data_IF_555609705481
#
_entry.id   IF_555609705481
#
_cell.length_a   1.000
_cell.length_b   1.000
_cell.length_c   1.000
_cell.angle_alpha   90.00
_cell.angle_beta   90.00
_cell.angle_gamma   90.00
#
_symmetry.space_group_name_H-M   'P 1'
#
loop_
_entity.id
_entity.type
_entity.pdbx_description
1 polymer ?
#
# COMPACT_ATOMS: atom_id res chain seq x y z
N UNK A 1 -7.21 32.40 41.33
CA UNK A 1 -8.50 31.61 40.67
C UNK A 1 -8.12 30.69 39.67
N UNK A 2 -8.70 29.51 40.38
CA UNK A 2 -8.46 28.54 39.65
C UNK A 2 -9.88 28.45 37.86
N UNK A 3 -9.11 28.89 36.84
CA UNK A 3 -10.08 28.99 35.46
C UNK A 3 -11.19 27.47 35.45
N UNK A 4 -12.18 27.37 35.90
CA UNK A 4 -13.39 26.57 35.36
C UNK A 4 -13.45 26.51 33.44
N UNK A 5 -12.77 25.26 33.20
CA UNK A 5 -12.57 25.11 32.05
C UNK A 5 -13.84 23.81 31.79
N UNK A 6 -15.18 24.51 31.54
CA UNK A 6 -16.15 23.79 30.68
C UNK A 6 -15.64 23.43 29.43
N UNK A 7 -15.66 22.06 28.71
CA UNK A 7 -15.76 21.56 27.63
C UNK A 7 -17.32 21.50 27.30
N UNK A 8 -17.52 21.45 26.28
CA UNK A 8 -18.84 21.03 25.85
C UNK A 8 -18.77 19.62 25.75
N UNK A 9 -19.40 18.63 25.58
CA UNK A 9 -19.78 17.03 25.50
C UNK A 9 -20.15 16.59 23.86
N UNK A 10 -19.45 16.27 23.38
CA UNK A 10 -19.25 15.71 21.82
C UNK A 10 -20.68 15.45 21.43
N UNK A 11 -21.59 15.98 20.28
CA UNK A 11 -22.57 15.65 19.92
C UNK A 11 -22.76 14.61 19.44
N UNK A 12 -23.97 13.98 19.80
CA UNK A 12 -24.50 12.62 19.20
C UNK A 12 -25.99 13.08 18.50
N UNK A 13 -25.33 11.74 17.43
CA UNK A 13 -26.74 12.05 16.81
C UNK A 13 -28.14 11.22 17.19
N UNK A 14 -29.25 12.16 16.99
CA UNK A 14 -30.48 11.50 17.26
C UNK A 14 -31.05 10.47 16.76
N UNK A 15 -30.30 9.72 15.54
CA UNK A 15 -30.82 8.92 14.35
C UNK A 15 -29.54 7.67 14.60
N UNK A 16 -28.87 7.72 14.95
CA UNK A 16 -28.41 6.38 15.00
C UNK A 16 -29.08 4.89 15.01
N UNK A 17 -28.39 3.84 14.42
CA UNK A 17 -28.66 2.79 14.07
C UNK A 17 -28.00 1.90 13.84
N UNK A 18 -28.16 0.51 13.56
CA UNK A 18 -27.52 -0.85 13.79
C UNK A 18 -27.08 -0.84 12.17
N UNK A 19 -25.28 -0.93 11.74
CA UNK A 19 -24.87 -1.04 10.90
C UNK A 19 -25.87 -2.51 9.79
N UNK A 20 -26.22 -2.44 8.59
CA UNK A 20 -26.41 -4.00 8.21
C UNK A 20 -25.68 -4.55 7.10
N UNK A 21 -25.54 -5.93 7.63
CA UNK A 21 -24.29 -6.07 6.65
C UNK A 21 -25.09 -7.58 5.61
N UNK A 22 -25.51 -7.20 4.58
CA UNK A 22 -26.30 -8.12 3.31
C UNK A 22 -24.88 -9.39 2.79
N UNK A 23 -24.89 -10.55 2.67
CA UNK A 23 -23.79 -11.06 1.77
C UNK A 23 -24.57 -11.78 1.02
N UNK A 24 -24.30 -11.98 -0.21
CA UNK A 24 -24.59 -13.01 -1.29
C UNK A 24 -23.47 -13.79 -2.02
N UNK A 25 -23.29 -14.61 -1.54
CA UNK A 25 -22.59 -15.93 -1.58
C UNK A 25 -22.99 -16.90 -2.67
N UNK A 26 -22.00 -17.91 -3.17
CA UNK A 26 -21.94 -18.66 -4.58
C UNK A 26 -20.76 -19.08 -4.02
N UNK A 27 -20.43 -20.78 -3.71
CA UNK A 27 -19.68 -21.41 -3.93
C UNK A 27 -19.47 -23.07 -4.31
N UNK A 28 -18.31 -23.16 -4.61
CA UNK A 28 -17.87 -24.23 -5.43
C UNK A 28 -17.01 -25.10 -4.53
N UNK A 29 -17.27 -26.55 -4.50
CA UNK A 29 -16.23 -27.27 -4.08
C UNK A 29 -16.37 -28.62 -4.56
N UNK A 30 -15.03 -28.73 -5.50
CA UNK A 30 -14.92 -29.47 -6.45
C UNK A 30 -13.80 -30.72 -6.45
N UNK A 31 -13.94 -32.31 -6.43
CA UNK A 31 -13.10 -32.82 -6.06
C UNK A 31 -12.87 -33.32 -7.60
N UNK A 32 -11.31 -33.70 -8.06
CA UNK A 32 -11.02 -34.49 -9.18
C UNK A 32 -9.88 -35.90 -8.70
N UNK A 33 -9.76 -36.70 -9.65
CA UNK A 33 -9.17 -37.58 -9.02
C UNK A 33 -8.63 -38.17 -8.18
N UNK A 34 -9.95 -38.88 -7.53
CA UNK A 34 -9.97 -39.70 -6.44
C UNK A 34 -9.52 -38.94 -5.01
N UNK A 35 -10.18 -37.27 -5.45
CA UNK A 35 -9.97 -36.31 -4.18
C UNK A 35 -8.60 -35.60 -4.20
N UNK A 36 -7.74 -36.13 -5.14
CA UNK A 36 -5.95 -35.95 -5.18
C UNK A 36 -6.04 -34.05 -5.70
N UNK A 37 -7.24 -33.71 -6.77
CA UNK A 37 -6.87 -32.51 -7.23
C UNK A 37 -8.42 -31.98 -6.23
N UNK A 38 -8.10 -31.01 -5.37
CA UNK A 38 -9.48 -30.25 -4.94
C UNK A 38 -9.11 -28.79 -5.19
N UNK A 39 -10.91 -28.17 -5.80
CA UNK A 39 -10.88 -26.99 -6.11
C UNK A 39 -12.27 -26.28 -5.26
N UNK A 40 -11.73 -24.99 -4.37
CA UNK A 40 -12.70 -23.86 -3.78
C UNK A 40 -13.04 -23.02 -4.25
N UNK A 41 -14.09 -22.29 -4.35
CA UNK A 41 -14.43 -21.35 -5.26
C UNK A 41 -15.19 -20.43 -4.98
N UNK A 42 -14.97 -19.29 -4.09
CA UNK A 42 -16.33 -18.26 -3.81
C UNK A 42 -16.72 -17.21 -4.44
N UNK A 43 -17.87 -16.51 -4.56
CA UNK A 43 -17.92 -15.44 -5.61
C UNK A 43 -18.71 -14.88 -4.54
N UNK A 44 -18.66 -12.95 -4.02
CA UNK A 44 -19.80 -12.66 -3.48
C UNK A 44 -19.78 -11.48 -3.54
N UNK A 45 -20.88 -11.55 -2.93
CA UNK A 45 -21.34 -9.26 -3.20
C UNK A 45 -21.70 -9.26 -1.57
N UNK A 46 -21.24 -8.26 -1.15
CA UNK A 46 -21.02 -7.61 0.37
C UNK A 46 -22.04 -6.14 0.11
N UNK A 47 -23.38 -5.86 0.80
CA UNK A 47 -23.67 -4.86 1.02
C UNK A 47 -23.54 -4.72 2.66
N UNK A 48 -22.37 -3.33 2.89
CA UNK A 48 -22.66 -2.89 4.41
C UNK A 48 -23.39 -1.68 4.10
N UNK A 49 -24.81 -1.57 4.89
CA UNK A 49 -26.10 -0.06 4.86
C UNK A 49 -25.64 0.71 6.20
N UNK A 50 -26.33 1.58 6.18
CA UNK A 50 -25.89 2.46 7.55
C UNK A 50 -24.66 2.31 8.13
N UNK A 51 -23.42 2.47 7.77
CA UNK A 51 -22.44 2.39 8.20
C UNK A 51 -21.86 3.76 9.19
N UNK A 52 -21.68 3.70 10.54
CA UNK A 52 -21.25 4.68 11.15
C UNK A 52 -19.93 5.65 11.00
N UNK A 53 -20.32 6.26 10.38
CA UNK A 53 -18.77 7.11 9.88
C UNK A 53 -19.20 8.89 10.21
N UNK A 54 -18.00 9.52 10.81
CA UNK A 54 -18.23 11.01 10.43
C UNK A 54 -18.75 11.72 9.73
N UNK A 55 -19.77 12.42 10.10
CA UNK A 55 -20.71 13.23 9.01
C UNK A 55 -19.52 14.31 9.08
N UNK A 56 -20.16 15.41 7.92
CA UNK A 56 -19.52 16.89 7.16
C UNK A 56 -19.28 17.21 8.41
N UNK A 57 -17.93 18.08 8.23
CA UNK A 57 -17.01 18.51 9.11
C UNK A 57 -17.54 20.27 9.38
N UNK A 58 -17.98 19.80 10.85
CA UNK A 58 -18.97 21.33 11.29
C UNK A 58 -17.70 22.35 11.13
N UNK A 59 -18.27 23.40 10.95
CA UNK A 59 -17.17 24.86 11.14
C UNK A 59 -16.91 25.04 12.46
N UNK A 60 -15.37 25.73 12.27
CA UNK A 60 -14.46 25.54 14.01
C UNK A 60 -15.10 26.39 14.99
N UNK A 61 -16.33 27.72 14.47
CA UNK A 61 -16.40 27.92 15.47
C UNK A 61 -17.96 27.29 16.71
N UNK A 62 -18.33 26.01 16.17
CA UNK A 62 -18.83 25.12 17.18
C UNK A 62 -18.64 24.48 18.20
N UNK A 63 -17.24 24.39 17.63
CA UNK A 63 -15.86 24.25 19.05
C UNK A 63 -16.08 22.85 19.67
N UNK A 64 -16.74 21.67 18.44
CA UNK A 64 -16.75 20.39 18.79
C UNK A 64 -16.57 19.57 17.84
N UNK A 65 -15.98 18.39 17.58
CA UNK A 65 -16.02 17.43 16.94
C UNK A 65 -17.44 16.78 15.96
N UNK A 66 -17.31 16.73 14.84
CA UNK A 66 -18.41 16.73 13.75
C UNK A 66 -18.86 15.10 14.43
N UNK A 67 -20.35 14.87 15.11
CA UNK A 67 -21.07 13.88 15.32
C UNK A 67 -20.97 12.63 14.39
N UNK A 68 -21.05 11.34 14.90
CA UNK A 68 -20.85 10.27 14.03
C UNK A 68 -22.45 10.00 13.51
N UNK A 69 -22.74 9.79 12.39
CA UNK A 69 -24.21 9.16 11.44
C UNK A 69 -24.10 8.06 10.83
N UNK A 70 -25.47 7.11 10.63
CA UNK A 70 -24.96 6.53 9.75
C UNK A 70 -25.16 6.65 8.29
N UNK A 71 -24.18 7.45 7.80
CA UNK A 71 -24.69 8.28 6.88
C UNK A 71 -23.69 7.38 5.44
N UNK A 72 -22.86 6.38 5.65
CA UNK A 72 -22.42 5.70 3.88
C UNK A 72 -22.37 4.33 4.29
N UNK A 73 -23.11 3.71 2.89
CA UNK A 73 -22.87 2.28 2.49
C UNK A 73 -21.99 2.38 1.81
N UNK A 74 -21.59 1.25 1.51
CA UNK A 74 -19.90 -0.20 0.71
C UNK A 74 -20.75 -0.87 0.26
N UNK A 75 -21.04 -1.50 -1.01
CA UNK A 75 -20.57 -2.77 -1.67
C UNK A 75 -19.35 -2.86 -2.14
N UNK A 76 -19.29 -4.30 -1.81
CA UNK A 76 -18.08 -4.90 -2.13
C UNK A 76 -18.41 -6.22 -2.92
N UNK A 77 -17.62 -6.65 -3.88
CA UNK A 77 -17.67 -7.72 -4.77
C UNK A 77 -16.39 -8.48 -4.77
N UNK A 78 -16.20 -9.36 -4.48
CA UNK A 78 -14.47 -10.40 -4.43
C UNK A 78 -15.03 -11.63 -4.60
N UNK A 79 -13.75 -12.39 -4.64
CA UNK A 79 -13.93 -14.17 -5.23
C UNK A 79 -12.45 -14.61 -4.27
N UNK A 80 -12.74 -15.64 -3.94
CA UNK A 80 -11.65 -16.62 -3.68
C UNK A 80 -11.69 -17.38 -3.98
N UNK A 81 -10.32 -18.25 -4.68
CA UNK A 81 -10.67 -19.51 -5.44
C UNK A 81 -8.79 -20.10 -4.52
N UNK A 82 -9.01 -21.48 -3.93
CA UNK A 82 -8.45 -22.55 -3.73
C UNK A 82 -7.93 -23.25 -4.60
N UNK A 83 -6.81 -23.93 -4.43
CA UNK A 83 -6.48 -25.06 -5.63
C UNK A 83 -5.48 -25.84 -4.40
N UNK A 84 -6.27 -27.15 -4.64
CA UNK A 84 -4.96 -28.22 -3.57
C UNK A 84 -4.92 -29.53 -4.63
N UNK A 85 -3.06 -29.79 -4.39
CA UNK A 85 -3.11 -30.99 -5.00
C UNK A 85 -2.36 -31.86 -3.47
N UNK A 86 -2.84 -33.38 -3.77
CA UNK A 86 -2.07 -34.40 -2.21
C UNK A 86 -2.07 -35.59 -3.54
N UNK A 87 -1.03 -35.85 -3.35
CA UNK A 87 -0.83 -37.34 -3.56
C UNK A 87 0.37 -38.57 -2.70
N UNK A 88 -0.08 -39.64 -3.32
CA UNK A 88 1.28 -40.31 -2.21
C UNK A 88 1.50 -41.57 -3.18
N UNK A 89 3.16 -41.81 -3.08
CA UNK A 89 3.88 -42.80 -3.41
C UNK A 89 4.49 -43.64 -3.04
N UNK A 90 4.80 -44.56 -3.45
CA UNK A 90 6.24 -45.61 -2.86
C UNK A 90 7.43 -45.29 -3.87
N UNK A 91 8.31 -44.73 -2.97
CA UNK A 91 9.95 -43.84 -2.95
C UNK A 91 11.03 -45.16 -2.20
N UNK A 92 11.95 -45.55 -3.14
CA UNK A 92 12.81 -46.71 -2.54
C UNK A 92 11.94 -47.44 -1.14
N UNK A 93 10.56 -48.20 -1.54
CA UNK A 93 10.28 -48.90 -0.56
C UNK A 93 9.49 -48.35 0.70
N UNK A 94 9.22 -46.99 0.63
CA UNK A 94 8.69 -46.07 1.66
C UNK A 94 7.60 -45.01 1.35
N UNK A 95 6.96 -44.85 1.74
CA UNK A 95 5.76 -43.97 1.04
C UNK A 95 6.15 -42.58 1.25
N UNK A 96 5.90 -41.55 0.29
CA UNK A 96 6.36 -40.55 0.17
C UNK A 96 4.61 -39.89 -0.06
N UNK A 97 4.52 -38.70 1.01
CA UNK A 97 3.64 -37.63 0.62
C UNK A 97 3.69 -36.58 0.07
N UNK A 98 3.34 -36.31 -0.84
CA UNK A 98 3.59 -34.51 -0.88
C UNK A 98 1.75 -33.59 -1.28
N UNK A 99 1.89 -32.71 -0.70
CA UNK A 99 0.69 -31.51 -1.09
C UNK A 99 1.74 -29.93 -1.72
N UNK A 100 0.76 -29.44 -2.28
CA UNK A 100 1.00 -28.26 -2.74
C UNK A 100 -0.53 -27.34 -3.03
N UNK A 101 -0.88 -26.39 -2.07
CA UNK A 101 -2.38 -25.38 -2.29
C UNK A 101 -1.94 -24.53 -2.30
N UNK A 102 -2.44 -23.44 -3.58
CA UNK A 102 -2.60 -22.18 -4.30
C UNK A 102 -4.05 -21.49 -3.40
N UNK A 103 -3.62 -20.77 -2.65
CA UNK A 103 -5.47 -19.84 -2.88
C UNK A 103 -4.81 -18.41 -3.46
N UNK A 104 -6.28 -17.70 -3.70
CA UNK A 104 -5.79 -16.73 -4.69
C UNK A 104 -6.97 -15.61 -4.18
N UNK A 105 -7.51 -14.75 -3.38
CA UNK A 105 -8.46 -13.66 -2.89
C UNK A 105 -8.27 -12.52 -3.69
N UNK A 106 -9.30 -11.69 -4.38
CA UNK A 106 -9.83 -10.67 -4.87
C UNK A 106 -10.87 -9.68 -4.40
N UNK A 107 -10.98 -8.50 -3.97
CA UNK A 107 -11.83 -8.01 -3.84
C UNK A 107 -12.12 -6.44 -4.30
N UNK A 108 -12.95 -5.34 -4.54
CA UNK A 108 -13.33 -4.43 -4.89
C UNK A 108 -14.61 -3.68 -3.90
N UNK A 109 -14.25 -2.90 -3.13
CA UNK A 109 -15.48 -1.64 -2.50
C UNK A 109 -15.56 -0.57 -3.05
N UNK A 110 -16.82 -0.35 -3.51
CA UNK A 110 -17.59 0.53 -3.96
C UNK A 110 -18.51 1.56 -3.14
N UNK A 111 -18.04 2.78 -2.51
CA UNK A 111 -18.76 3.74 -1.66
C UNK A 111 -19.78 4.40 -2.78
N UNK A 112 -21.57 3.26 -2.11
CA UNK A 112 -22.93 3.76 -2.72
C UNK A 112 -23.54 4.93 -2.57
N UNK A 113 -23.23 5.03 -0.92
CA UNK A 113 -24.23 6.52 -0.56
C UNK A 113 -22.61 6.83 0.12
N UNK A 114 -22.86 8.17 0.94
CA UNK A 114 -22.30 8.73 1.45
C UNK A 114 -22.34 10.09 1.34
N UNK A 115 -22.39 11.09 2.18
CA UNK A 115 -22.71 12.97 3.05
C UNK A 115 -21.94 13.59 2.11
N UNK A 116 -21.56 13.59 0.87
CA UNK A 116 -20.63 14.40 0.05
C UNK A 116 -20.93 14.97 -1.20
N UNK A 117 -22.30 15.65 -1.02
CA UNK A 117 -22.97 16.38 -2.45
C UNK A 117 -22.37 16.72 -3.42
N UNK A 118 -21.23 17.61 -3.14
CA UNK A 118 -20.51 18.62 -3.99
C UNK A 118 -19.42 17.63 -4.50
N UNK A 119 -19.04 16.31 -3.65
CA UNK A 119 -18.21 15.48 -4.17
C UNK A 119 -17.01 15.72 -4.15
N UNK A 120 -16.51 16.45 -2.82
CA UNK A 120 -14.92 16.86 -2.51
C UNK A 120 -13.89 15.52 -2.54
N UNK A 121 -13.12 15.78 -2.98
CA UNK A 121 -11.57 14.79 -3.41
C UNK A 121 -11.03 15.30 -1.85
N UNK A 122 -11.51 16.03 -1.20
CA UNK A 122 -11.11 15.83 0.40
C UNK A 122 -11.39 14.73 1.64
N UNK A 123 -12.73 14.03 1.02
CA UNK A 123 -13.67 12.93 1.65
C UNK A 123 -14.24 12.07 0.77
N UNK A 124 -14.26 11.21 1.53
CA UNK A 124 -15.07 10.32 0.59
C UNK A 124 -16.15 10.46 -0.11
N UNK A 125 -16.79 9.89 -1.29
CA UNK A 125 -17.79 10.21 -2.38
C UNK A 125 -18.41 8.87 -3.20
N UNK A 126 -20.11 9.33 -3.94
CA UNK A 126 -20.41 7.76 -4.16
C UNK A 126 -19.85 7.77 -5.59
N UNK A 127 -19.43 6.71 -5.70
CA UNK A 127 -18.69 5.95 -6.92
C UNK A 127 -17.35 5.73 -6.18
N UNK A 128 -16.74 6.35 -5.52
CA UNK A 128 -15.08 6.00 -5.12
C UNK A 128 -15.17 4.87 -4.60
N UNK A 129 -13.88 3.98 -5.32
CA UNK A 129 -13.20 2.88 -4.87
C UNK A 129 -12.48 3.27 -3.77
N UNK A 130 -12.98 1.98 -2.85
CA UNK A 130 -12.03 2.70 -1.81
C UNK A 130 -10.44 2.51 -1.92
N UNK A 131 -9.75 3.28 -1.11
CA UNK A 131 -8.19 3.35 -1.37
C UNK A 131 -7.97 3.88 -2.57
N UNK A 132 -8.59 4.53 -3.37
CA UNK A 132 -8.05 5.29 -4.66
C UNK A 132 -7.25 6.30 -4.17
N UNK A 133 -6.51 6.55 -4.91
CA UNK A 133 -4.99 7.50 -4.52
C UNK A 133 -5.28 8.71 -5.51
N UNK A 134 -5.58 10.31 -5.50
CA UNK A 134 -5.56 11.03 -6.37
C UNK A 134 -4.18 11.74 -6.29
N UNK A 135 -3.93 12.38 -7.40
CA UNK A 135 -2.25 12.61 -7.59
C UNK A 135 -2.47 13.46 -8.81
N UNK A 136 -1.40 14.17 -9.32
CA UNK A 136 -1.04 14.81 -10.52
C UNK A 136 -0.52 14.06 -11.25
N UNK A 137 -0.14 14.07 -13.02
CA UNK A 137 0.49 13.07 -13.79
C UNK A 137 1.68 14.04 -13.85
N UNK A 138 3.04 13.28 -14.10
CA UNK A 138 4.07 14.17 -14.84
C UNK A 138 4.68 13.43 -15.58
N UNK A 139 5.22 14.48 -16.60
CA UNK A 139 6.53 13.74 -17.79
C UNK A 139 7.74 13.96 -17.70
N UNK A 140 8.45 13.52 -16.25
CA UNK A 140 9.80 13.17 -16.26
C UNK A 140 10.16 14.46 -15.29
N UNK A 141 11.41 14.51 -15.62
CA UNK A 141 12.38 15.71 -15.03
C UNK A 141 12.72 16.38 -16.97
N UNK A 142 12.68 17.66 -16.50
CA UNK A 142 13.39 18.55 -17.93
C UNK A 142 14.74 18.23 -17.92
N UNK A 143 15.35 18.17 -19.45
CA UNK A 143 15.98 17.57 -19.50
C UNK A 143 17.26 19.13 -19.75
N UNK A 144 17.03 20.22 -20.16
CA UNK A 144 17.84 21.38 -20.44
C UNK A 144 16.83 22.44 -19.42
N UNK A 145 17.70 23.59 -19.33
CA UNK A 145 17.11 24.72 -18.81
C UNK A 145 16.20 25.60 -19.91
N UNK A 146 16.72 25.79 -20.88
CA UNK A 146 15.61 26.02 -21.94
C UNK A 146 14.26 25.55 -21.98
N UNK A 147 13.98 24.20 -21.76
CA UNK A 147 12.76 23.04 -21.72
C UNK A 147 12.21 23.47 -20.65
N UNK A 148 12.81 23.98 -19.80
CA UNK A 148 12.16 24.45 -18.43
C UNK A 148 11.72 25.85 -18.54
N UNK A 149 12.82 26.74 -18.84
CA UNK A 149 12.04 27.94 -19.02
C UNK A 149 11.12 28.28 -20.05
N UNK A 150 10.84 27.28 -21.67
CA UNK A 150 9.66 27.13 -21.82
C UNK A 150 8.35 26.66 -21.80
N UNK A 151 8.34 26.00 -20.59
CA UNK A 151 7.51 25.10 -19.89
C UNK A 151 7.17 26.45 -19.02
N UNK A 152 7.90 27.01 -18.33
CA UNK A 152 7.57 28.22 -17.12
C UNK A 152 7.14 29.62 -17.68
N UNK A 153 7.02 29.34 -19.19
CA UNK A 153 6.64 30.80 -20.23
C UNK A 153 5.40 30.51 -20.26
N UNK A 154 4.70 29.37 -20.35
CA UNK A 154 3.65 28.45 -20.67
C UNK A 154 2.40 28.12 -19.53
N UNK A 155 2.88 27.09 -18.58
CA UNK A 155 2.57 27.19 -17.69
C UNK A 155 2.51 27.42 -16.19
N UNK A 156 1.65 27.62 -15.52
CA UNK A 156 1.64 28.05 -14.21
C UNK A 156 1.59 27.10 -13.22
N UNK A 157 3.25 26.18 -12.76
CA UNK A 157 2.64 25.10 -11.60
C UNK A 157 2.96 25.16 -10.55
N UNK A 158 2.83 26.90 -9.88
CA UNK A 158 2.71 27.39 -8.69
C UNK A 158 2.45 26.61 -7.80
N UNK A 159 0.47 26.23 -8.23
CA UNK A 159 0.03 25.09 -7.02
C UNK A 159 1.01 24.40 -6.40
N UNK A 160 1.70 23.41 -6.96
CA UNK A 160 2.28 22.15 -7.04
C UNK A 160 3.87 22.21 -6.87
N UNK A 161 4.67 23.09 -7.43
CA UNK A 161 5.94 23.81 -7.14
C UNK A 161 6.46 24.74 -6.59
N UNK A 162 5.68 25.91 -6.19
CA UNK A 162 6.02 27.00 -5.15
C UNK A 162 7.42 27.15 -4.73
N UNK A 163 7.68 25.85 -4.13
CA UNK A 163 8.95 26.02 -3.00
C UNK A 163 10.18 26.28 -4.00
N UNK A 164 10.23 26.44 -5.38
CA UNK A 164 11.36 26.72 -6.37
C UNK A 164 10.84 28.51 -6.70
N UNK A 165 9.67 28.53 -6.47
CA UNK A 165 9.31 30.22 -6.90
C UNK A 165 9.55 30.80 -5.99
N UNK A 166 9.67 30.08 -4.27
CA UNK A 166 10.09 31.51 -3.26
C UNK A 166 11.50 30.71 -2.85
N UNK A 167 12.16 30.43 -3.45
CA UNK A 167 13.33 30.18 -3.32
C UNK A 167 14.67 31.53 -2.71
N UNK A 168 15.22 31.58 -1.76
CA UNK A 168 15.80 32.71 -1.12
C UNK A 168 17.24 33.27 -2.32
N UNK A 169 17.44 31.88 -2.93
CA UNK A 169 18.48 31.72 -3.80
C UNK A 169 18.09 32.47 -5.13
N UNK A 170 17.95 33.74 -5.54
CA UNK A 170 17.18 34.24 -6.77
C UNK A 170 17.61 33.50 -8.05
N UNK A 171 18.97 32.71 -8.09
CA UNK A 171 19.58 32.48 -9.38
C UNK A 171 18.78 30.83 -9.29
N UNK A 172 18.14 30.52 -8.19
CA UNK A 172 17.08 29.64 -8.56
C UNK A 172 15.58 29.40 -7.90
N UNK A 173 15.67 30.55 -8.21
CA UNK A 173 13.59 30.74 -8.19
C UNK A 173 13.02 30.83 -9.57
N UNK A 174 14.03 29.67 -10.35
CA UNK A 174 13.23 29.48 -11.44
C UNK A 174 12.97 27.64 -11.61
N UNK A 175 12.12 27.53 -12.61
CA UNK A 175 12.38 26.04 -13.05
C UNK A 175 14.10 25.74 -14.34
N UNK A 176 14.46 24.51 -13.34
CA UNK A 176 15.66 24.03 -13.84
C UNK A 176 15.93 22.59 -14.65
N UNK A 177 16.50 22.38 -15.40
CA UNK A 177 17.08 21.01 -15.70
C UNK A 177 16.73 20.03 -14.38
N UNK A 178 16.24 19.25 -14.41
CA UNK A 178 16.22 18.29 -13.15
C UNK A 178 15.13 18.53 -12.33
N UNK A 179 14.38 19.45 -12.50
CA UNK A 179 13.03 19.87 -11.26
C UNK A 179 11.87 18.99 -12.27
N UNK A 180 10.97 18.59 -12.05
CA UNK A 180 9.64 17.69 -11.78
C UNK A 180 8.89 18.42 -12.93
N UNK A 181 8.67 18.04 -13.91
CA UNK A 181 7.89 18.74 -15.19
C UNK A 181 6.10 18.11 -15.12
N UNK A 182 5.64 18.80 -14.14
CA UNK A 182 3.84 18.51 -14.48
C UNK A 182 2.99 17.93 -15.88
N UNK A 183 2.10 17.66 -15.66
CA UNK A 183 1.56 17.50 -17.08
C UNK A 183 0.24 18.19 -16.79
N UNK A 184 -0.24 19.37 -17.90
CA UNK A 184 -1.47 20.32 -18.00
C UNK A 184 -2.62 18.74 -18.39
N UNK A 185 -3.57 18.22 -17.83
CA UNK A 185 -4.19 17.45 -18.36
C UNK A 185 -5.63 18.42 -18.53
N UNK A 186 -5.93 19.19 -18.67
CA UNK A 186 -7.18 20.34 -18.51
C UNK A 186 -7.22 21.06 -19.63
N UNK A 187 -5.85 21.41 -20.12
CA UNK A 187 -5.27 22.37 -21.05
C UNK A 187 -5.34 23.84 -20.65
N UNK A 188 -5.49 23.86 -19.30
CA UNK A 188 -6.23 25.47 -19.03
C UNK A 188 -4.49 26.47 -18.90
N UNK A 189 -3.12 25.46 -19.25
CA UNK A 189 -1.83 26.27 -18.46
C UNK A 189 -1.85 26.29 -17.10
N UNK A 190 -2.53 25.66 -16.39
CA UNK A 190 -2.42 26.15 -14.84
C UNK A 190 -2.58 24.52 -14.13
N UNK A 191 -1.66 24.17 -13.52
CA UNK A 191 -1.09 22.71 -12.80
C UNK A 191 -2.05 22.84 -11.45
N UNK A 192 -3.24 22.47 -11.54
CA UNK A 192 -4.21 22.75 -9.96
C UNK A 192 -5.06 21.56 -9.66
N UNK A 193 -5.73 21.59 -8.96
CA UNK A 193 -6.59 20.80 -8.08
C UNK A 193 -8.14 21.11 -8.16
N UNK A 194 -8.28 22.48 -9.62
CA UNK A 194 -9.50 23.16 -9.58
C UNK A 194 -10.56 23.34 -8.30
N UNK A 195 -11.42 22.92 -8.46
CA UNK A 195 -12.40 22.85 -7.16
C UNK A 195 -11.99 22.08 -6.34
N UNK A 196 -11.41 21.34 -6.69
CA UNK A 196 -10.92 20.17 -5.81
C UNK A 196 -12.08 19.04 -5.84
N UNK A 197 -13.37 18.44 -6.62
CA UNK A 197 -14.65 17.79 -6.68
C UNK A 197 -13.98 16.72 -8.10
N UNK A 198 -15.01 15.88 -7.85
CA UNK A 198 -14.71 14.61 -8.90
C UNK A 198 -15.21 15.47 -10.50
N UNK A 199 -15.97 16.49 -10.31
CA UNK A 199 -16.23 16.83 -11.82
C UNK A 199 -15.20 17.68 -11.89
N UNK A 200 -14.61 18.35 -11.19
CA UNK A 200 -13.31 19.30 -11.57
C UNK A 200 -12.72 19.40 -10.86
N UNK A 201 -11.75 18.41 -11.12
CA UNK A 201 -9.99 18.04 -10.10
C UNK A 201 -9.22 18.44 -10.60
N UNK A 202 -9.31 19.40 -11.68
CA UNK A 202 -8.23 20.22 -12.01
C UNK A 202 -7.56 19.20 -12.94
N UNK A 203 -5.76 18.72 -13.11
CA UNK A 203 -5.16 18.23 -13.13
C UNK A 203 -5.24 16.71 -12.13
N UNK A 204 -5.54 16.78 -11.53
CA UNK A 204 -5.34 15.59 -10.48
C UNK A 204 -6.47 14.11 -11.08
N UNK A 205 -5.60 13.29 -10.74
CA UNK A 205 -6.37 11.66 -11.72
C UNK A 205 -6.34 10.59 -10.96
N UNK A 206 -7.38 9.58 -10.50
CA UNK A 206 -6.84 8.73 -9.93
C UNK A 206 -5.37 8.10 -10.39
N UNK A 207 -4.00 7.74 -9.88
CA UNK A 207 -2.86 7.58 -10.11
C UNK A 207 -2.32 6.67 -9.10
N UNK A 208 -3.15 5.85 -8.97
CA UNK A 208 -3.08 4.26 -7.78
C UNK A 208 -4.34 3.96 -6.72
N UNK A 209 -4.03 2.96 -6.32
CA UNK A 209 -4.85 2.62 -5.28
C UNK A 209 -4.32 1.92 -4.24
N UNK A 210 -4.16 2.20 -2.82
CA UNK A 210 -3.58 1.71 -1.34
C UNK A 210 -3.93 0.94 -1.07
N UNK A 211 -5.16 -0.22 -1.01
CA UNK A 211 -5.79 -1.30 -0.67
C UNK A 211 -5.12 -2.26 -1.61
N UNK A 212 -4.80 -4.00 -0.83
CA UNK A 212 -4.46 -4.74 -1.32
C UNK A 212 -5.25 -5.93 -2.63
N UNK A 213 -4.62 -5.73 -3.68
CA UNK A 213 -5.59 -6.64 -4.77
C UNK A 213 -4.54 -7.67 -4.88
N UNK A 214 -5.46 -8.95 -5.50
CA UNK A 214 -4.88 -9.99 -5.86
C UNK A 214 -3.74 -11.00 -4.35
N UNK A 215 -4.68 -10.91 -3.53
CA UNK A 215 -3.95 -11.24 -2.28
C UNK A 215 -3.81 -12.85 -2.26
N UNK A 216 -2.51 -13.56 -2.27
CA UNK A 216 -2.26 -15.09 -2.95
C UNK A 216 -1.32 -15.79 -1.83
N UNK A 217 -1.64 -16.96 -1.55
CA UNK A 217 -0.49 -17.86 -0.45
C UNK A 217 -0.07 -19.32 -1.49
N UNK A 218 0.93 -19.66 -0.88
CA UNK A 218 1.26 -20.88 -1.80
C UNK A 218 1.71 -21.85 -0.81
N UNK A 219 1.73 -23.09 -0.11
CA UNK A 219 1.67 -23.75 0.71
C UNK A 219 2.28 -25.16 -0.33
N UNK A 220 3.45 -26.04 0.16
CA UNK A 220 4.29 -27.22 -0.16
C UNK A 220 4.56 -27.76 1.07
N UNK A 221 4.07 -29.41 0.97
CA UNK A 221 4.01 -30.07 2.57
C UNK A 221 4.83 -31.20 1.58
N UNK A 222 6.09 -31.80 2.46
CA UNK A 222 6.34 -33.19 2.10
C UNK A 222 6.67 -34.14 3.31
N UNK A 223 6.48 -35.50 2.97
CA UNK A 223 7.02 -36.58 4.19
C UNK A 223 7.97 -37.58 3.25
N UNK A 224 8.92 -38.44 3.82
CA UNK A 224 9.41 -38.97 3.40
C UNK A 224 10.22 -40.13 4.28
N UNK A 225 9.95 -41.10 4.73
CA UNK A 225 11.23 -41.97 5.58
C UNK A 225 11.72 -41.09 6.59
N UNK A 226 10.60 -40.62 7.66
CA UNK A 226 10.97 -39.72 8.71
C UNK A 226 11.00 -38.26 8.67
N UNK A 227 11.94 -37.84 7.39
CA UNK A 227 11.56 -36.33 7.03
C UNK A 227 10.18 -36.04 6.21
N UNK A 228 10.03 -34.76 7.38
CA UNK A 228 8.74 -33.73 6.79
C UNK A 228 9.59 -32.52 6.71
N UNK A 229 8.88 -31.72 5.23
CA UNK A 229 9.44 -30.05 4.89
C UNK A 229 8.02 -29.34 4.65
N UNK A 230 7.97 -28.39 5.07
CA UNK A 230 6.78 -27.42 4.75
C UNK A 230 7.25 -26.08 4.12
N UNK A 231 6.46 -25.67 3.22
CA UNK A 231 7.33 -24.09 3.00
C UNK A 231 5.83 -23.11 2.44
N UNK A 232 5.77 -22.24 3.13
CA UNK A 232 4.90 -20.95 3.00
C UNK A 232 5.13 -19.79 2.25
N UNK A 233 4.43 -19.65 1.56
CA UNK A 233 4.73 -18.00 0.77
C UNK A 233 3.18 -17.91 0.68
N UNK A 234 3.39 -16.05 0.85
CA UNK A 234 2.14 -14.93 0.83
C UNK A 234 3.10 -14.15 0.40
N UNK A 235 1.86 -13.74 -0.39
CA UNK A 235 1.86 -12.21 -1.34
C UNK A 235 0.22 -11.43 -1.55
N UNK A 236 0.77 -10.08 -2.03
CA UNK A 236 0.23 -9.12 -2.47
C UNK A 236 0.51 -8.93 -4.28
N UNK A 237 -0.50 -9.42 -5.62
CA UNK A 237 0.05 -9.04 -6.64
C UNK A 237 -0.19 -7.37 -7.06
N UNK A 238 -0.89 -6.73 -6.02
CA UNK A 238 -1.01 -5.36 -6.40
C UNK A 238 -1.00 -4.61 -5.33
N UNK A 239 -0.60 -3.53 -4.99
CA UNK A 239 -1.19 -2.43 -4.10
C UNK A 239 0.07 -1.25 -4.10
N UNK A 240 -0.20 0.08 -3.84
CA UNK A 240 0.19 1.16 -4.87
C UNK A 240 0.71 1.80 -3.21
N UNK A 241 1.48 1.90 -2.97
CA UNK A 241 1.96 2.95 -1.59
C UNK A 241 2.83 4.27 -2.04
N UNK A 242 1.93 5.75 -1.74
CA UNK A 242 2.64 7.07 -1.65
C UNK A 242 3.35 7.47 -0.67
N UNK A 243 4.60 7.14 -0.61
CA UNK A 243 5.27 7.80 0.47
C UNK A 243 5.29 9.01 1.00
N UNK A 244 4.77 9.42 2.60
CA UNK A 244 4.33 10.71 3.71
C UNK A 244 5.54 11.38 2.97
N UNK A 245 5.42 12.53 2.95
CA UNK A 245 6.07 13.56 3.03
C UNK A 245 7.39 13.64 3.98
N UNK A 246 7.12 12.91 5.56
CA UNK A 246 7.88 12.63 6.72
C UNK A 246 8.55 11.43 6.13
N UNK A 247 8.35 10.86 5.00
CA UNK A 247 9.41 8.92 4.93
C UNK A 247 10.80 9.52 4.85
N UNK A 248 11.66 9.61 5.80
CA UNK A 248 12.99 9.85 5.60
C UNK A 248 13.74 8.86 4.84
N UNK A 249 13.28 7.80 5.26
CA UNK A 249 13.62 6.48 4.48
C UNK A 249 13.85 6.67 2.92
N UNK A 250 12.57 7.27 2.93
CA UNK A 250 12.46 7.19 0.95
C UNK A 250 12.89 8.41 0.79
N UNK A 251 12.75 9.56 0.95
CA UNK A 251 13.08 10.85 0.75
C UNK A 251 14.73 11.08 0.85
N UNK A 252 14.58 10.84 1.79
CA UNK A 252 16.10 11.16 2.15
C UNK A 252 16.53 12.56 2.08
N UNK A 253 17.61 13.26 1.52
CA UNK A 253 18.11 14.68 2.04
C UNK A 253 16.76 15.46 1.07
N UNK A 254 16.21 15.22 0.55
CA UNK A 254 14.92 16.10 0.18
C UNK A 254 13.64 16.29 0.88
N UNK A 255 13.57 15.46 1.71
CA UNK A 255 13.01 15.64 2.97
C UNK A 255 12.95 16.80 4.34
N UNK A 256 14.75 16.25 4.95
CA UNK A 256 15.46 16.21 5.96
C UNK A 256 16.84 16.46 5.16
N UNK A 257 17.52 17.72 5.16
CA UNK A 257 18.64 17.77 4.73
C UNK A 257 19.90 17.61 5.50
N UNK A 258 19.51 17.91 6.97
CA UNK A 258 20.34 18.03 7.65
C UNK A 258 20.54 16.95 8.59
N UNK A 259 19.69 15.91 8.60
CA UNK A 259 19.29 14.42 9.78
C UNK A 259 19.43 13.08 9.04
N UNK A 260 18.44 13.12 7.85
CA UNK A 260 18.54 11.95 6.99
C UNK A 260 19.77 11.45 6.50
N UNK A 261 19.76 10.27 6.94
CA UNK A 261 20.78 8.83 6.10
C UNK A 261 20.84 9.20 4.69
N UNK A 262 21.63 8.81 4.27
CA UNK A 262 21.68 8.86 2.59
C UNK A 262 22.08 7.41 2.08
N UNK A 263 21.30 6.56 1.62
CA UNK A 263 21.01 5.66 0.67
C UNK A 263 22.67 5.21 0.18
N UNK A 264 23.18 4.43 -0.20
CA UNK A 264 25.01 4.18 -0.72
C UNK A 264 24.43 4.38 -2.15
N UNK A 265 23.39 3.82 -2.83
CA UNK A 265 22.98 4.05 -4.21
C UNK A 265 22.59 5.50 -4.47
N UNK A 266 22.44 7.01 -3.44
CA UNK A 266 21.46 7.58 -4.00
C UNK A 266 22.02 8.80 -4.71
N UNK A 267 23.06 8.73 -4.77
CA UNK A 267 23.96 9.77 -5.84
C UNK A 267 22.93 8.93 -7.45
N UNK A 268 23.34 7.33 -7.27
CA UNK A 268 22.85 7.10 -8.67
C UNK A 268 21.35 7.38 -9.08
N UNK A 269 20.44 7.37 -8.00
CA UNK A 269 19.08 7.65 -8.12
C UNK A 269 18.80 9.05 -8.04
N UNK A 270 19.62 10.28 -7.78
CA UNK A 270 19.14 11.48 -7.93
C UNK A 270 19.84 12.45 -8.86
N UNK A 271 19.44 13.29 -9.33
CA UNK A 271 19.64 14.39 -10.47
C UNK A 271 20.83 15.16 -10.18
N UNK A 272 21.59 15.14 -11.04
CA UNK A 272 23.08 16.07 -11.34
C UNK A 272 23.48 16.39 -12.79
N UNK A 273 24.47 17.20 -13.26
CA UNK A 273 24.59 17.59 -14.62
C UNK A 273 25.39 16.84 -14.88
N UNK A 274 26.05 15.54 -14.16
CA UNK A 274 26.71 14.58 -14.94
C UNK A 274 25.88 13.22 -15.22
N UNK A 275 24.76 13.53 -14.05
CA UNK A 275 23.29 12.15 -14.15
C UNK A 275 22.24 12.89 -14.42
N UNK A 276 21.72 13.14 -16.10
CA UNK A 276 20.47 13.60 -15.95
C UNK A 276 19.34 12.69 -15.93
N UNK A 277 18.74 11.60 -15.84
CA UNK A 277 18.29 10.77 -16.63
C UNK A 277 17.99 9.56 -15.35
N UNK A 278 17.55 10.23 -13.95
CA UNK A 278 17.20 9.63 -12.58
C UNK A 278 15.51 10.00 -12.36
N UNK A 279 15.97 8.99 -11.42
CA UNK A 279 14.49 8.76 -10.87
C UNK A 279 13.69 9.78 -9.73
N UNK A 280 15.14 10.32 -8.66
CA UNK A 280 14.44 11.48 -8.51
C UNK A 280 15.06 12.54 -8.78
N UNK A 281 14.86 14.12 -8.51
CA UNK A 281 14.95 15.44 -9.26
C UNK A 281 16.24 16.00 -8.75
N UNK A 282 16.65 17.03 -9.56
CA UNK A 282 17.62 18.52 -8.64
C UNK A 282 16.80 18.11 -7.09
N UNK A 283 18.34 18.27 -6.73
CA UNK A 283 18.33 18.61 -5.37
C UNK A 283 17.89 20.03 -4.66
N UNK A 284 16.52 20.35 -4.07
CA UNK A 284 16.09 21.57 -3.58
C UNK A 284 16.08 21.01 -2.40
N UNK A 285 16.41 22.08 -1.03
CA UNK A 285 15.82 21.88 -0.10
C UNK A 285 14.21 21.66 0.48
N UNK A 286 13.94 20.78 1.52
CA UNK A 286 12.57 20.57 1.49
C UNK A 286 11.85 20.69 0.47
N UNK A 287 12.09 19.43 -0.27
CA UNK A 287 10.92 19.44 -1.43
C UNK A 287 9.99 18.86 -0.98
N UNK A 288 9.63 17.94 -0.12
CA UNK A 288 8.61 17.37 0.35
C UNK A 288 7.76 17.80 1.67
N UNK A 289 8.29 19.07 1.60
CA UNK A 289 7.68 20.05 2.85
C UNK A 289 6.51 20.77 2.04
N UNK A 290 5.56 21.40 2.46
CA UNK A 290 4.61 22.47 2.17
C UNK A 290 4.85 23.18 0.90
N UNK A 291 4.41 22.85 -0.56
CA UNK A 291 4.02 23.78 -1.63
C UNK A 291 5.75 23.41 -2.63
N UNK A 292 5.99 22.04 -1.87
CA UNK A 292 7.48 21.49 -2.87
C UNK A 292 6.89 20.48 -3.90
N UNK A 293 7.13 20.11 -5.20
CA UNK A 293 7.19 19.15 -6.07
C UNK A 293 7.03 17.59 -5.53
N UNK A 294 7.30 17.15 -4.77
CA UNK A 294 7.43 15.82 -3.44
C UNK A 294 6.27 15.86 -2.53
N UNK A 295 6.02 16.89 -2.14
CA UNK A 295 5.22 17.08 -1.06
C UNK A 295 3.09 16.42 -1.86
N UNK A 296 3.10 17.06 -3.22
CA UNK A 296 1.95 16.23 -3.94
C UNK A 296 2.16 15.07 -4.72
N UNK A 297 0.92 14.19 -4.38
CA UNK A 297 1.07 13.09 -4.84
C UNK A 297 1.12 12.97 -6.38
N UNK A 298 2.08 12.42 -6.87
CA UNK A 298 2.17 12.17 -8.44
C UNK A 298 2.42 10.89 -8.46
N UNK A 299 1.90 10.08 -10.39
CA UNK A 299 2.60 8.82 -10.66
C UNK A 299 3.86 8.40 -10.50
N UNK A 300 4.61 9.66 -10.62
CA UNK A 300 6.46 9.27 -10.45
C UNK A 300 7.20 8.58 -9.52
N UNK A 301 6.02 9.11 -8.21
CA UNK A 301 6.63 8.59 -6.75
C UNK A 301 5.78 7.81 -5.72
N UNK A 302 4.70 7.45 -6.57
CA UNK A 302 3.85 6.14 -6.62
C UNK A 302 4.67 4.72 -6.79
N UNK A 303 4.89 3.86 -5.43
CA UNK A 303 5.31 2.89 -5.33
C UNK A 303 4.59 1.88 -5.41
N UNK A 304 4.91 0.60 -6.46
CA UNK A 304 4.13 -0.34 -6.59
C UNK A 304 5.39 -1.17 -5.01
N UNK A 305 4.02 -1.52 -4.22
CA UNK A 305 4.62 -2.84 -2.64
C UNK A 305 3.82 -3.73 -3.23
N UNK A 306 3.65 -3.87 -4.22
CA UNK A 306 3.64 -5.75 -4.68
C UNK A 306 4.59 -6.22 -3.69
N UNK A 307 4.23 -7.71 -3.61
CA UNK A 307 5.25 -8.93 -2.78
C UNK A 307 4.87 -9.96 -2.97
N UNK A 308 6.02 -11.07 -3.01
CA UNK A 308 5.81 -12.27 -2.48
C UNK A 308 6.97 -12.55 -1.31
N UNK A 309 6.70 -13.10 -0.32
CA UNK A 309 7.49 -13.49 0.79
C UNK A 309 7.78 -14.55 1.47
N UNK A 310 8.32 -15.70 1.91
CA UNK A 310 8.87 -16.65 2.17
C UNK A 310 8.75 -16.69 3.62
N UNK A 311 7.00 -17.15 4.44
CA UNK A 311 6.80 -16.76 5.32
C UNK A 311 7.66 -17.60 6.33
N UNK A 312 7.43 -18.79 5.62
CA UNK A 312 8.04 -20.27 6.75
C UNK A 312 8.49 -21.08 5.69
N UNK A 313 9.63 -22.33 6.48
CA UNK A 313 10.27 -23.14 5.89
C UNK A 313 10.58 -23.68 7.49
N UNK A 314 10.12 -25.23 7.16
CA UNK A 314 10.02 -26.04 8.07
C UNK A 314 10.40 -27.43 7.91
N UNK A 315 12.25 -27.81 7.97
CA UNK A 315 12.70 -28.94 7.54
C UNK A 315 12.65 -29.95 9.44
N UNK A 316 11.83 -30.87 9.33
CA UNK A 316 12.16 -31.75 10.19
C UNK A 316 12.10 -33.82 10.08
N UNK A 317 12.87 -34.22 10.83
CA UNK A 317 13.38 -35.50 11.07
C UNK A 317 12.50 -36.22 11.95
N UNK A 318 11.76 -37.23 11.94
CA UNK A 318 11.65 -38.07 13.10
C UNK A 318 12.26 -39.26 13.03
N UNK A 319 12.58 -39.55 14.46
CA UNK A 319 13.36 -40.74 14.87
C UNK A 319 12.39 -42.24 15.47
N UNK A 320 12.31 -42.90 14.72
CA UNK A 320 11.56 -43.61 15.46
C UNK A 320 12.29 -44.32 16.69
N UNK A 321 11.81 -44.70 17.94
CA UNK A 321 12.50 -45.27 19.22
C UNK A 321 11.44 -46.21 19.37
N UNK A 322 11.41 -47.10 19.17
CA UNK A 322 10.93 -48.51 19.92
C UNK A 322 11.26 -48.69 21.27
N UNK A 323 11.06 -48.04 22.30
CA UNK A 323 10.86 -48.42 23.73
C UNK A 323 9.93 -47.73 24.32
N UNK A 324 9.23 -48.23 25.51
CA UNK A 324 8.22 -48.48 26.39
C UNK A 324 7.58 -46.50 26.74
N UNK A 325 8.48 -45.68 26.79
CA UNK A 325 8.42 -44.71 27.49
C UNK A 325 8.26 -43.54 26.18
N UNK A 326 9.17 -43.78 24.89
CA UNK A 326 8.94 -42.51 24.21
C UNK A 326 8.68 -43.66 22.58
N UNK A 327 7.45 -43.08 22.25
CA UNK A 327 7.57 -43.87 20.38
C UNK A 327 8.26 -42.74 19.49
N UNK A 328 8.53 -41.84 19.59
CA UNK A 328 8.96 -41.30 18.58
C UNK A 328 9.65 -39.80 19.11
N UNK A 329 10.64 -39.21 18.42
CA UNK A 329 11.67 -37.92 18.85
C UNK A 329 11.45 -37.30 17.53
N UNK A 330 10.74 -35.94 16.95
CA UNK A 330 11.16 -35.21 16.03
C UNK A 330 12.27 -33.66 16.26
N UNK A 331 12.97 -34.00 14.94
CA UNK A 331 13.86 -32.72 15.60
C UNK A 331 13.80 -32.14 14.40
N UNK A 332 13.52 -30.75 15.02
CA UNK A 332 12.95 -29.72 13.32
C UNK A 332 13.74 -28.61 13.33
N UNK A 333 14.32 -27.77 12.55
CA UNK A 333 14.63 -26.43 12.22
C UNK A 333 13.57 -25.81 11.37
N UNK A 334 12.71 -24.19 12.00
CA UNK A 334 12.35 -23.60 11.03
C UNK A 334 13.09 -22.40 10.98
N UNK A 335 12.72 -21.69 9.89
CA UNK A 335 12.80 -20.14 9.82
C UNK A 335 11.36 -19.53 9.16
N UNK A 336 11.58 -18.07 9.48
CA UNK A 336 10.96 -17.08 9.28
C UNK A 336 10.60 -15.95 8.71
N UNK A 337 9.83 -15.34 7.83
CA UNK A 337 10.73 -14.29 7.28
C UNK A 337 11.59 -14.10 6.47
N UNK A 338 12.17 -15.26 6.06
CA UNK A 338 13.52 -15.30 5.60
C UNK A 338 13.84 -14.81 4.07
N UNK A 339 13.12 -14.31 3.17
CA UNK A 339 13.30 -13.90 2.03
C UNK A 339 12.05 -13.09 1.45
N UNK A 340 12.39 -11.48 1.10
CA UNK A 340 10.79 -11.13 0.26
C UNK A 340 11.62 -10.29 -1.31
N UNK A 341 10.44 -10.52 -2.59
CA UNK A 341 10.63 -10.11 -3.25
C UNK A 341 9.92 -9.19 -3.68
N UNK A 342 9.76 -7.69 -3.88
CA UNK A 342 9.03 -6.49 -4.34
C UNK A 342 9.75 -5.61 -5.17
N UNK A 343 8.91 -4.74 -6.24
CA UNK A 343 9.77 -3.46 -7.14
C UNK A 343 9.80 -3.06 -6.75
N UNK A 344 9.21 -2.58 -5.03
CA UNK A 344 9.42 -1.28 -4.44
C UNK A 344 11.05 -1.43 -3.71
N UNK A 345 12.24 -2.57 -3.79
CA UNK A 345 13.40 -2.56 -3.71
C UNK A 345 14.15 -1.56 -4.63
N UNK A 346 13.39 -1.17 -5.84
CA UNK A 346 13.74 -0.59 -7.06
C UNK A 346 14.39 1.20 -6.16
N UNK A 347 13.77 1.65 -5.42
CA UNK A 347 13.82 2.73 -4.90
C UNK A 347 13.97 2.72 -3.50
N UNK A 348 13.34 1.72 -3.19
CA UNK A 348 13.35 1.96 -1.54
C UNK A 348 14.09 0.79 -0.71
N UNK A 349 15.10 0.26 -0.40
CA UNK A 349 15.51 -1.17 0.09
C UNK A 349 15.57 -0.66 1.85
N UNK A 350 14.78 -0.05 2.55
CA UNK A 350 15.23 -0.30 3.96
C UNK A 350 13.00 -0.24 4.26
N UNK A 351 12.54 -0.04 3.26
CA UNK A 351 11.15 -0.33 3.55
C UNK A 351 10.43 -1.35 3.40
N UNK A 352 9.98 -2.05 3.49
CA UNK A 352 9.18 -3.55 3.90
C UNK A 352 7.85 -3.67 3.33
N UNK A 353 7.35 -4.07 2.06
CA UNK A 353 6.31 -3.88 1.04
C UNK A 353 5.20 -4.22 2.57
N UNK A 354 5.28 -5.08 3.47
CA UNK A 354 4.16 -5.57 3.96
C UNK A 354 3.65 -4.79 5.02
N UNK A 355 4.57 -3.55 5.39
CA UNK A 355 4.07 -2.88 6.25
C UNK A 355 3.87 -1.45 5.90
N UNK A 356 4.83 -1.28 4.76
CA UNK A 356 4.33 0.30 3.54
C UNK A 356 3.26 0.71 4.07
N UNK A 357 2.29 0.02 4.02
CA UNK A 357 0.81 0.81 3.70
C UNK A 357 0.10 0.78 4.85
N UNK A 358 0.52 0.47 6.27
CA UNK A 358 -0.13 0.55 7.44
C UNK A 358 0.55 2.28 7.95
N UNK A 359 -0.44 2.66 8.62
CA UNK A 359 -0.52 3.88 9.05
C UNK A 359 0.18 3.70 10.32
N UNK A 360 1.79 4.57 9.97
CA UNK A 360 2.36 5.11 11.26
C UNK A 360 2.81 6.45 11.28
N UNK A 361 3.08 7.19 12.53
CA UNK A 361 3.39 8.21 12.45
C UNK A 361 4.74 8.10 11.81
N UNK A 362 4.91 9.20 10.53
CA UNK A 362 6.42 9.34 10.14
C UNK A 362 7.10 8.23 9.31
N UNK A 363 6.16 7.24 9.01
CA UNK A 363 6.08 5.95 8.22
C UNK A 363 7.74 5.35 8.70
N UNK A 364 7.99 5.57 9.69
CA UNK A 364 9.41 4.77 10.50
C UNK A 364 8.71 2.97 11.00
N UNK A 365 8.39 2.58 9.81
CA UNK A 365 7.69 1.12 10.60
C UNK A 365 9.58 0.35 10.53
N UNK A 366 9.29 -0.39 11.79
CA UNK A 366 9.91 -1.86 11.75
C UNK A 366 9.54 -2.90 10.47
N UNK A 367 10.96 -3.34 9.65
CA UNK A 367 10.54 -4.10 8.65
C UNK A 367 10.57 -5.87 9.74
N UNK A 368 9.66 -6.75 9.27
CA UNK A 368 9.94 -7.94 9.69
C UNK A 368 11.06 -8.29 10.20
N UNK A 369 11.29 -9.35 10.90
CA UNK A 369 12.42 -10.10 11.68
C UNK A 369 12.55 -11.39 11.10
N UNK A 370 13.93 -11.77 10.54
CA UNK A 370 14.15 -13.14 10.38
C UNK A 370 14.32 -13.96 11.39
N UNK A 371 13.60 -15.00 11.40
CA UNK A 371 13.13 -15.78 12.94
C UNK A 371 13.86 -17.07 12.23
N UNK A 372 14.81 -18.14 12.98
CA UNK A 372 15.56 -18.69 13.30
C UNK A 372 15.23 -20.41 14.36
N UNK A 373 14.47 -21.07 14.58
CA UNK A 373 14.21 -21.79 15.48
C UNK A 373 15.05 -23.59 15.38
N UNK A 374 15.28 -23.59 15.97
CA UNK A 374 15.46 -24.97 16.44
C UNK A 374 14.73 -26.30 17.89
N UNK A 375 13.89 -26.62 17.37
CA UNK A 375 12.91 -27.65 18.07
C UNK A 375 13.04 -29.05 18.33
N UNK A 376 12.88 -29.36 19.27
CA UNK A 376 12.74 -31.26 19.49
C UNK A 376 11.11 -31.52 19.88
N UNK A 377 10.36 -32.47 19.58
CA UNK A 377 9.02 -32.41 20.30
C UNK A 377 8.69 -34.39 20.27
#
# INVERSE_FOLDING_TARGET
>A
EKANYASASNPISDGLTWETVVTYNLGFDLGFLKNRLNVTADLYIRDTKDMLTTSLTLPDVFGAPSPKENCADLRTKGYEITVSWRDRHMVAGKPFSYGISASLGDYKSKITKYKNDDMLLTDHYVGETLGELWGYRTDGLFKTDEEAARYQAQINDKAVNNRVYTSSDASAAHLMAGDVRFRDLDGNNIINNGDGTVKNPGDMRVIGNSLPRYTYSIRGDLNWNGFDFAVFFQGVGKIDWMPSANCYYFWGPYSFPTTTFIAKDFERLAWSEDNRNTYFPRRRSYQTSSAGSMNVKTDRYLQDASYIRLKNITLGYTIPINKRILEKVRVYVSGENLAYWSPLKRYSKTVDPEVATTSATNDCLYPYSRTFSVGVD
#
